data_IF_115615850059
#
_entry.id   IF_115615850059
#
_cell.length_a   1.000
_cell.length_b   1.000
_cell.length_c   1.000
_cell.angle_alpha   90.00
_cell.angle_beta   90.00
_cell.angle_gamma   90.00
#
_symmetry.space_group_name_H-M   'P 1'
#
loop_
_entity.id
_entity.type
_entity.pdbx_description
1 polymer ?
#
# COMPACT_ATOMS: atom_id res chain seq x y z
N UNK A 1 -34.66 -33.64 42.54
CA UNK A 1 -33.23 -33.46 41.78
C UNK A 1 -33.90 -33.09 40.28
N UNK A 2 -35.48 -33.22 40.04
CA UNK A 2 -35.92 -33.25 38.63
C UNK A 2 -35.99 -31.62 37.99
N UNK A 3 -36.36 -30.41 39.52
CA UNK A 3 -36.47 -29.59 39.26
C UNK A 3 -35.18 -28.32 39.22
N UNK A 4 -33.83 -28.74 39.39
CA UNK A 4 -32.61 -28.39 39.23
C UNK A 4 -32.23 -29.05 37.35
N UNK A 5 -32.68 -30.11 37.21
CA UNK A 5 -32.05 -30.07 35.88
C UNK A 5 -32.90 -29.73 35.16
N UNK A 6 -33.88 -29.69 35.67
CA UNK A 6 -34.82 -28.63 34.30
C UNK A 6 -34.35 -27.18 34.36
N UNK A 7 -33.74 -26.61 35.08
CA UNK A 7 -33.37 -25.09 35.36
C UNK A 7 -31.66 -25.07 34.90
N UNK A 8 -30.99 -26.03 34.78
CA UNK A 8 -29.62 -25.88 34.43
C UNK A 8 -29.51 -26.07 32.21
N UNK A 9 -31.10 -26.71 32.42
CA UNK A 9 -31.14 -27.45 30.46
C UNK A 9 -31.78 -25.64 30.05
N UNK A 10 -32.71 -25.10 30.66
CA UNK A 10 -33.39 -23.64 30.52
C UNK A 10 -31.83 -22.55 30.47
N UNK A 11 -31.07 -22.97 31.17
CA UNK A 11 -29.81 -21.70 31.54
C UNK A 11 -29.17 -21.97 30.09
N UNK A 12 -28.79 -23.36 29.59
CA UNK A 12 -27.65 -23.34 29.12
C UNK A 12 -28.34 -22.96 27.22
N UNK A 13 -29.96 -23.77 27.41
CA UNK A 13 -30.76 -23.09 25.73
C UNK A 13 -30.82 -21.86 25.76
N UNK A 14 -31.11 -20.89 27.06
CA UNK A 14 -31.10 -19.46 26.52
C UNK A 14 -29.60 -18.68 26.40
N UNK A 15 -28.55 -19.51 26.85
CA UNK A 15 -26.83 -19.33 26.60
C UNK A 15 -26.56 -19.35 24.99
N UNK A 16 -27.29 -20.38 24.84
CA UNK A 16 -27.40 -20.83 23.30
C UNK A 16 -28.17 -19.59 22.07
N UNK A 17 -29.26 -19.62 22.46
CA UNK A 17 -30.10 -18.34 22.11
C UNK A 17 -29.39 -17.20 21.86
N UNK A 18 -28.91 -16.67 23.51
CA UNK A 18 -27.77 -15.27 23.03
C UNK A 18 -26.92 -15.39 22.09
N UNK A 19 -26.07 -16.45 22.19
CA UNK A 19 -25.04 -16.37 21.47
C UNK A 19 -24.95 -16.37 19.74
N UNK A 20 -26.62 -17.45 19.62
CA UNK A 20 -26.84 -17.64 18.45
C UNK A 20 -27.48 -15.89 17.34
N UNK A 21 -28.04 -14.74 18.51
CA UNK A 21 -28.55 -13.86 17.92
C UNK A 21 -27.59 -12.86 18.02
N UNK A 22 -26.03 -12.95 18.80
CA UNK A 22 -24.99 -12.06 18.79
C UNK A 22 -24.61 -12.33 17.76
N UNK A 23 -24.15 -13.90 16.97
CA UNK A 23 -23.51 -13.90 16.32
C UNK A 23 -24.25 -13.68 14.79
N UNK A 24 -25.65 -13.92 14.81
CA UNK A 24 -26.30 -13.20 13.60
C UNK A 24 -26.35 -12.24 13.60
N UNK A 25 -26.35 -10.94 14.76
CA UNK A 25 -26.34 -9.63 14.39
C UNK A 25 -24.99 -8.99 13.88
N UNK A 26 -23.60 -9.70 14.65
CA UNK A 26 -22.33 -9.43 14.24
C UNK A 26 -22.17 -10.19 12.84
N UNK A 27 -22.54 -10.84 12.27
CA UNK A 27 -22.38 -11.42 10.78
C UNK A 27 -23.09 -10.38 9.56
N UNK A 28 -24.31 -10.05 10.52
CA UNK A 28 -24.69 -8.85 9.48
C UNK A 28 -24.13 -7.64 9.75
N UNK A 29 -23.97 -7.06 10.42
CA UNK A 29 -22.92 -5.70 10.24
C UNK A 29 -21.93 -6.07 9.88
N UNK A 30 -21.09 -7.15 9.99
CA UNK A 30 -19.94 -7.47 9.19
C UNK A 30 -20.37 -7.60 7.35
N UNK A 31 -21.29 -7.91 7.60
CA UNK A 31 -21.94 -8.28 5.77
C UNK A 31 -22.47 -6.79 5.28
N UNK A 32 -22.97 -5.90 6.16
CA UNK A 32 -23.41 -4.45 5.82
C UNK A 32 -21.57 -3.67 5.38
N UNK A 33 -20.66 -3.64 6.81
CA UNK A 33 -19.38 -3.57 6.01
C UNK A 33 -18.39 -3.87 5.11
N UNK A 34 -18.70 -5.01 4.83
CA UNK A 34 -18.24 -5.53 3.25
C UNK A 34 -19.05 -5.55 2.07
N UNK A 35 -20.40 -4.61 2.19
CA UNK A 35 -21.34 -3.82 0.99
C UNK A 35 -20.69 -2.77 0.96
N UNK A 36 -20.23 -1.78 2.30
CA UNK A 36 -19.76 -0.28 2.32
C UNK A 36 -18.36 -0.25 2.14
N UNK A 37 -17.76 -1.33 1.94
CA UNK A 37 -16.25 -0.89 2.49
C UNK A 37 -15.52 -0.25 1.48
N UNK A 38 -15.91 0.56 0.61
CA UNK A 38 -15.30 1.45 0.30
C UNK A 38 -15.65 2.86 0.52
N UNK A 39 -16.75 3.11 1.73
CA UNK A 39 -16.72 3.92 2.36
C UNK A 39 -15.88 4.18 4.03
N UNK A 40 -14.66 4.45 3.99
CA UNK A 40 -13.68 4.17 4.61
C UNK A 40 -13.11 3.25 5.64
N UNK A 41 -13.20 1.99 5.14
CA UNK A 41 -12.86 0.50 5.45
C UNK A 41 -11.24 0.46 4.53
N UNK A 42 -10.81 1.11 4.29
CA UNK A 42 -9.18 1.01 4.10
C UNK A 42 -8.34 1.08 5.00
N UNK A 43 -7.12 0.77 4.92
CA UNK A 43 -6.01 0.54 6.04
C UNK A 43 -5.32 2.18 5.43
N UNK A 44 -4.86 3.15 5.84
CA UNK A 44 -5.01 4.31 5.88
C UNK A 44 -3.76 4.84 6.61
N UNK A 45 -2.61 5.64 5.69
CA UNK A 45 -1.44 5.81 5.94
C UNK A 45 -1.23 7.37 5.60
N UNK A 46 -0.37 8.20 6.50
CA UNK A 46 -0.67 9.89 6.28
C UNK A 46 0.65 10.12 5.24
N UNK A 47 1.63 9.45 5.16
CA UNK A 47 2.90 9.85 5.18
C UNK A 47 4.06 9.28 3.82
N UNK A 48 4.05 10.38 2.92
CA UNK A 48 4.99 9.28 1.77
C UNK A 48 6.03 8.68 2.01
N UNK A 49 6.98 8.94 2.82
CA UNK A 49 7.57 7.77 3.34
C UNK A 49 7.10 6.15 3.21
N UNK A 50 5.65 6.18 3.82
CA UNK A 50 4.92 4.94 3.58
C UNK A 50 4.98 3.74 2.83
N UNK A 51 4.89 4.78 1.44
CA UNK A 51 4.49 3.83 0.08
C UNK A 51 5.34 4.28 -0.79
N UNK A 52 6.42 5.20 -1.02
CA UNK A 52 7.47 5.62 -1.70
C UNK A 52 9.02 5.40 -1.40
N UNK A 53 9.56 5.11 -0.44
CA UNK A 53 10.89 4.50 0.40
C UNK A 53 10.34 3.30 0.97
N UNK A 54 11.25 1.99 -0.59
CA UNK A 54 11.50 0.91 -0.24
C UNK A 54 11.98 0.11 0.74
N UNK A 55 11.89 -0.78 1.12
CA UNK A 55 12.02 -1.61 2.29
C UNK A 55 13.50 -1.97 1.88
N UNK A 56 13.65 -2.14 0.60
CA UNK A 56 15.43 -2.43 0.24
C UNK A 56 16.50 -0.91 -0.22
N UNK A 57 15.20 0.00 0.21
CA UNK A 57 16.18 1.51 0.51
C UNK A 57 17.25 1.68 1.98
N UNK A 58 18.22 1.59 2.15
CA UNK A 58 18.59 2.14 3.47
C UNK A 58 18.17 3.41 4.13
N UNK A 59 17.60 3.30 5.14
CA UNK A 59 16.76 3.83 5.76
C UNK A 59 16.75 4.13 6.93
N UNK A 60 17.04 5.23 7.77
CA UNK A 60 17.10 5.29 9.79
C UNK A 60 15.06 4.50 9.97
N UNK A 61 15.23 3.41 10.35
CA UNK A 61 13.70 3.10 11.02
C UNK A 61 13.53 3.55 12.29
N UNK A 62 14.81 4.02 13.28
CA UNK A 62 14.45 4.34 14.67
C UNK A 62 15.55 4.93 15.20
N UNK A 63 15.61 5.82 16.48
CA UNK A 63 16.72 6.07 17.24
C UNK A 63 16.76 5.55 18.43
N UNK A 64 17.36 5.06 18.97
CA UNK A 64 17.89 4.58 20.64
C UNK A 64 18.66 5.65 21.54
N UNK A 65 18.33 6.14 22.42
CA UNK A 65 19.51 6.59 23.27
C UNK A 65 20.26 5.97 23.99
N UNK A 66 21.37 5.87 23.95
CA UNK A 66 22.49 5.06 24.55
C UNK A 66 23.59 5.68 25.88
N UNK A 67 22.84 7.04 26.10
CA UNK A 67 23.73 7.71 27.30
C UNK A 67 23.55 8.95 27.02
N UNK A 68 23.60 10.09 28.23
CA UNK A 68 23.56 11.54 27.86
C UNK A 68 24.88 11.77 26.71
N UNK A 69 23.95 12.79 25.30
CA UNK A 69 24.30 12.79 24.05
C UNK A 69 24.80 11.72 23.75
N UNK A 70 24.49 10.67 23.35
CA UNK A 70 24.68 9.67 22.60
C UNK A 70 23.47 8.85 22.11
N UNK A 71 23.09 9.19 20.72
CA UNK A 71 22.34 8.84 19.35
C UNK A 71 22.76 7.58 18.93
N UNK A 72 22.05 6.46 18.76
CA UNK A 72 22.44 5.30 17.95
C UNK A 72 21.15 5.37 16.51
N UNK A 73 21.76 5.59 15.49
CA UNK A 73 20.29 5.45 14.47
C UNK A 73 20.36 3.96 14.16
N UNK A 74 19.31 3.36 13.80
CA UNK A 74 18.80 1.94 13.64
C UNK A 74 18.45 1.91 11.81
N UNK A 75 19.44 1.16 11.13
CA UNK A 75 19.38 1.26 9.83
C UNK A 75 18.82 0.17 9.56
N UNK A 76 17.97 0.07 8.45
CA UNK A 76 17.20 -1.08 7.65
C UNK A 76 17.39 -0.69 6.60
N UNK A 77 17.49 -1.53 5.82
CA UNK A 77 18.17 -2.84 5.36
C UNK A 77 19.61 -3.09 6.01
N UNK A 78 19.98 -3.48 6.69
CA UNK A 78 21.67 -3.37 7.46
C UNK A 78 22.61 -3.65 6.04
N UNK A 79 23.57 -2.18 5.75
CA UNK A 79 24.18 -1.95 5.09
C UNK A 79 26.02 -1.55 5.49
N UNK A 80 26.12 -2.02 6.73
CA UNK A 80 27.38 -2.13 7.48
C UNK A 80 27.85 -3.23 8.51
N UNK A 81 28.68 -3.75 8.77
CA UNK A 81 28.89 -3.96 10.27
C UNK A 81 29.18 -3.38 11.36
N UNK A 82 29.91 -1.86 10.80
CA UNK A 82 30.80 -0.88 11.40
C UNK A 82 30.72 0.40 10.83
N UNK A 83 31.07 1.42 11.03
CA UNK A 83 30.71 2.57 10.72
C UNK A 83 32.47 3.48 11.28
N UNK A 84 32.73 4.41 10.67
CA UNK A 84 33.43 5.87 10.91
C UNK A 84 32.61 6.89 11.09
N UNK A 85 32.77 7.58 11.95
CA UNK A 85 31.77 8.81 12.22
C UNK A 85 32.76 9.58 12.61
N UNK A 86 32.59 11.14 11.20
CA UNK A 86 33.42 12.24 11.50
C UNK A 86 32.45 12.72 11.60
N UNK A 87 33.15 13.94 13.44
CA UNK A 87 32.48 14.51 13.94
C UNK A 87 32.32 16.30 13.68
N UNK A 88 31.55 17.05 14.11
CA UNK A 88 31.53 18.31 13.80
C UNK A 88 33.09 19.23 13.83
N UNK A 89 33.91 18.40 14.94
CA UNK A 89 35.58 19.21 14.80
C UNK A 89 36.19 18.74 14.37
N UNK A 90 36.02 17.59 13.67
CA UNK A 90 37.25 16.67 12.96
C UNK A 90 37.19 15.67 13.20
N UNK A 91 37.23 15.53 14.36
CA UNK A 91 37.35 14.32 15.05
C UNK A 91 36.66 12.78 14.44
N UNK A 92 37.44 11.52 14.23
CA UNK A 92 36.99 10.21 14.05
C UNK A 92 36.32 9.23 15.17
N UNK A 93 35.52 9.00 15.34
CA UNK A 93 35.21 7.70 16.00
C UNK A 93 34.90 6.18 15.18
N UNK A 94 34.51 5.78 15.76
CA UNK A 94 34.40 4.32 15.28
C UNK A 94 33.49 3.40 16.47
N UNK A 95 32.53 2.79 14.92
CA UNK A 95 31.07 1.91 16.06
C UNK A 95 31.27 0.97 15.28
N UNK A 96 31.17 -0.69 16.13
CA UNK A 96 31.63 -1.98 15.91
C UNK A 96 30.03 -2.44 15.88
N UNK A 97 29.25 -1.35 15.80
CA UNK A 97 27.99 -1.47 15.80
C UNK A 97 27.31 -1.64 14.08
N UNK A 98 26.28 -2.34 13.85
CA UNK A 98 25.25 -2.19 12.50
C UNK A 98 24.90 -0.69 12.46
N UNK A 99 24.25 -0.32 13.22
CA UNK A 99 23.73 0.65 14.05
C UNK A 99 24.64 1.92 15.04
N UNK A 100 24.95 2.60 13.89
CA UNK A 100 25.89 3.45 14.15
C UNK A 100 25.60 4.07 15.47
N UNK A 101 26.59 4.36 16.64
CA UNK A 101 26.58 5.30 17.50
C UNK A 101 27.03 6.71 17.59
N UNK A 102 26.79 7.93 17.58
CA UNK A 102 26.81 9.19 17.37
C UNK A 102 27.02 9.92 18.47
N UNK A 103 27.87 10.32 19.43
CA UNK A 103 27.97 11.59 20.41
C UNK A 103 27.98 12.74 20.02
N UNK A 104 26.72 13.11 20.46
CA UNK A 104 26.38 14.58 19.85
C UNK A 104 27.06 15.58 20.65
N UNK A 105 26.89 16.75 19.97
CA UNK A 105 27.97 17.90 20.31
C UNK A 105 26.59 18.86 20.61
N UNK A 106 26.56 19.50 21.72
CA UNK A 106 25.48 21.00 21.86
C UNK A 106 25.22 21.82 20.76
N UNK A 107 24.20 22.50 20.27
CA UNK A 107 24.09 23.49 18.73
C UNK A 107 23.65 22.51 17.97
N UNK A 108 23.64 22.76 16.41
CA UNK A 108 23.45 22.31 15.00
C UNK A 108 25.16 21.59 14.36
N UNK A 109 24.83 20.87 14.69
CA UNK A 109 26.03 19.78 13.85
C UNK A 109 25.41 18.91 13.05
N UNK A 110 26.80 18.43 11.75
CA UNK A 110 26.89 18.07 10.80
C UNK A 110 27.69 16.58 11.38
N UNK A 111 27.16 15.76 11.04
CA UNK A 111 27.81 13.87 11.42
C UNK A 111 28.24 13.46 9.94
N UNK A 112 29.06 12.50 9.12
CA UNK A 112 29.10 11.94 8.69
C UNK A 112 29.72 10.50 8.52
N UNK A 113 28.64 9.81 8.18
CA UNK A 113 28.88 8.29 8.85
C UNK A 113 29.21 7.39 7.64
N UNK A 114 30.27 7.06 7.41
CA UNK A 114 31.28 5.97 6.60
C UNK A 114 30.64 4.27 6.76
N UNK A 115 30.04 3.88 5.96
CA UNK A 115 30.11 2.58 6.37
C UNK A 115 31.38 1.69 5.85
N UNK A 116 31.55 0.52 6.35
CA UNK A 116 32.94 -0.13 6.69
C UNK A 116 33.07 -0.73 5.91
N UNK A 117 31.85 -1.36 4.80
CA UNK A 117 31.90 -1.89 3.45
C UNK A 117 32.03 -1.11 2.16
N UNK A 118 32.71 -1.66 1.10
CA UNK A 118 33.61 -0.04 0.53
C UNK A 118 32.28 -0.38 -0.85
N UNK A 119 30.97 -0.45 -0.51
CA UNK A 119 29.82 -0.36 -1.77
C UNK A 119 28.54 0.54 -0.75
N UNK A 120 28.80 0.67 0.61
CA UNK A 120 28.21 1.38 0.99
C UNK A 120 27.96 2.70 1.16
N UNK A 121 26.96 4.01 0.74
CA UNK A 121 26.38 5.17 0.57
C UNK A 121 26.79 5.91 2.07
N UNK A 122 27.69 6.98 1.91
CA UNK A 122 27.78 7.50 3.61
C UNK A 122 26.39 7.75 4.14
N UNK A 123 26.24 7.65 5.32
CA UNK A 123 25.21 8.60 6.26
C UNK A 123 25.62 10.11 6.15
N UNK A 124 24.74 11.23 5.92
CA UNK A 124 24.75 12.12 6.43
C UNK A 124 23.74 12.50 7.15
N UNK A 125 24.11 13.39 8.64
CA UNK A 125 23.18 13.96 9.28
C UNK A 125 23.18 15.06 9.61
N UNK A 126 22.53 16.25 9.75
CA UNK A 126 22.28 17.42 10.96
C UNK A 126 21.61 17.29 11.95
N UNK A 127 21.87 17.44 12.60
CA UNK A 127 21.41 17.35 14.34
C UNK A 127 21.06 18.78 15.36
N UNK A 128 20.82 18.76 15.37
CA UNK A 128 20.26 19.67 16.74
C UNK A 128 20.11 19.31 18.03
N UNK A 129 21.29 19.16 18.99
CA UNK A 129 21.38 18.44 20.26
C UNK A 129 21.07 19.63 21.32
N UNK A 130 20.75 19.41 22.04
CA UNK A 130 20.32 19.99 23.46
C UNK A 130 20.15 19.11 24.31
N UNK A 131 21.28 18.98 25.15
CA UNK A 131 21.51 18.38 26.55
C UNK A 131 20.92 18.95 27.65
N UNK A 132 20.53 18.06 28.66
CA UNK A 132 19.56 18.31 29.83
C UNK A 132 20.21 19.63 30.55
N UNK A 133 21.67 19.57 30.59
CA UNK A 133 22.58 19.97 31.49
C UNK A 133 22.44 22.06 31.09
N UNK A 134 22.43 21.82 29.49
CA UNK A 134 21.96 23.16 29.32
C UNK A 134 20.44 24.13 29.53
N UNK A 135 19.64 23.01 29.77
CA UNK A 135 18.54 23.40 30.18
C UNK A 135 18.63 23.87 31.40
N UNK A 136 18.75 23.00 31.94
CA UNK A 136 19.08 23.09 33.94
C UNK A 136 20.07 24.15 34.59
N UNK A 137 20.40 24.71 33.63
CA UNK A 137 21.70 25.86 33.78
C UNK A 137 20.89 27.50 33.60
N UNK A 138 19.25 26.91 33.15
CA UNK A 138 18.24 28.28 32.68
C UNK A 138 17.18 28.07 33.36
N UNK A 139 17.43 26.97 34.50
CA UNK A 139 16.25 27.07 35.52
C UNK A 139 14.62 26.11 34.63
N UNK A 140 15.39 25.29 33.52
CA UNK A 140 14.20 24.31 32.85
C UNK A 140 14.60 22.83 32.81
N UNK A 141 13.54 21.96 33.00
CA UNK A 141 13.52 20.84 33.54
C UNK A 141 13.53 19.57 32.43
N UNK A 142 13.37 20.18 31.29
CA UNK A 142 13.31 19.80 29.69
C UNK A 142 14.51 18.77 29.25
N UNK A 143 14.06 17.49 29.34
CA UNK A 143 15.35 16.16 28.95
C UNK A 143 16.02 16.63 27.79
N UNK A 144 16.83 15.72 27.44
CA UNK A 144 17.91 15.77 26.28
C UNK A 144 16.92 16.15 24.95
N UNK A 145 17.25 17.35 24.17
CA UNK A 145 16.25 17.62 22.95
C UNK A 145 17.20 17.20 21.77
N UNK A 146 16.87 16.72 20.46
CA UNK A 146 17.89 15.93 19.42
C UNK A 146 16.44 16.33 18.33
N UNK A 147 16.99 17.22 17.66
CA UNK A 147 16.36 17.60 16.09
C UNK A 147 16.80 17.40 14.86
N UNK A 148 16.26 16.50 14.06
CA UNK A 148 17.54 15.65 12.89
C UNK A 148 16.81 16.88 11.62
N UNK A 149 17.86 18.13 11.29
CA UNK A 149 16.93 19.23 10.49
C UNK A 149 17.32 18.67 9.10
N UNK A 150 18.63 18.08 8.90
CA UNK A 150 18.53 17.16 7.62
C UNK A 150 19.17 15.86 7.45
N UNK A 151 18.70 14.94 6.51
CA UNK A 151 19.06 13.44 6.23
C UNK A 151 19.12 13.12 5.01
N UNK A 152 20.28 12.39 4.44
CA UNK A 152 20.18 11.81 3.30
C UNK A 152 19.52 10.30 2.93
N UNK A 153 19.79 9.87 4.17
CA UNK A 153 18.82 8.48 4.23
C UNK A 153 17.78 8.94 4.54
N UNK A 154 16.45 8.42 3.85
CA UNK A 154 15.24 8.41 4.60
C UNK A 154 15.39 8.41 5.84
N UNK A 155 14.07 8.82 6.63
CA UNK A 155 13.49 8.67 7.72
C UNK A 155 12.30 7.91 8.21
N UNK A 156 11.72 6.47 8.15
CA UNK A 156 10.94 6.19 8.26
C UNK A 156 10.30 5.56 9.61
N UNK A 157 9.24 5.73 9.90
CA UNK A 157 8.33 5.87 11.35
C UNK A 157 7.73 4.00 11.53
N UNK A 158 7.17 3.37 10.11
CA UNK A 158 6.59 2.58 9.97
C UNK A 158 7.22 1.26 9.10
N UNK A 159 6.43 0.70 8.87
CA UNK A 159 7.32 -0.93 7.80
C UNK A 159 7.05 0.13 6.75
N UNK A 160 8.13 -0.07 6.09
CA UNK A 160 8.51 0.37 4.47
C UNK A 160 8.19 -0.65 3.63
N UNK A 161 7.32 -0.97 2.74
CA UNK A 161 6.84 -1.65 1.70
C UNK A 161 8.15 -2.52 0.44
N UNK A 162 8.44 -3.17 0.35
CA UNK A 162 8.88 -3.80 -1.19
C UNK A 162 8.73 -3.46 -2.19
N UNK A 163 9.61 -3.28 -3.70
CA UNK A 163 8.98 -3.06 -4.68
C UNK A 163 8.21 -3.85 -5.01
N UNK A 164 7.97 -5.17 -4.66
CA UNK A 164 6.94 -6.49 -5.27
C UNK A 164 6.22 -6.66 -4.29
N UNK A 165 5.91 -5.53 -3.28
CA UNK A 165 4.92 -5.72 -1.86
C UNK A 165 3.33 -5.34 -2.83
N UNK A 166 3.64 -4.26 -3.50
CA UNK A 166 2.59 -3.37 -4.29
C UNK A 166 2.66 -3.61 -6.02
N UNK A 167 3.44 -4.06 -6.59
CA UNK A 167 4.10 -4.94 -7.58
C UNK A 167 3.09 -5.81 -8.08
N UNK A 168 2.34 -5.76 -9.50
CA UNK A 168 1.64 -7.68 -9.94
C UNK A 168 2.99 -8.25 -10.29
N UNK A 169 2.53 -9.59 -10.90
CA UNK A 169 3.47 -10.30 -10.69
C UNK A 169 3.00 -11.13 -11.91
N UNK A 170 4.16 -12.16 -12.48
CA UNK A 170 3.45 -12.64 -13.45
C UNK A 170 2.40 -14.49 -12.96
N UNK A 171 3.01 -15.06 -12.12
CA UNK A 171 2.26 -16.19 -11.55
C UNK A 171 1.21 -15.52 -10.74
N UNK A 172 0.62 -13.84 -10.78
CA UNK A 172 -0.65 -13.93 -10.55
C UNK A 172 -1.45 -14.36 -12.10
N UNK A 173 -1.24 -14.69 -13.03
CA UNK A 173 -1.30 -14.98 -14.21
C UNK A 173 -1.56 -16.19 -15.03
N UNK A 174 -2.65 -16.88 -15.76
CA UNK A 174 -2.28 -18.18 -16.38
C UNK A 174 -0.73 -18.04 -17.42
N UNK A 175 -0.15 -19.29 -17.33
CA UNK A 175 1.42 -19.22 -17.48
C UNK A 175 1.11 -18.82 -19.58
N UNK A 176 0.13 -19.38 -20.29
CA UNK A 176 -0.47 -19.02 -21.33
C UNK A 176 -0.71 -17.96 -21.74
N UNK A 177 -1.41 -16.99 -20.92
CA UNK A 177 -1.68 -15.78 -20.79
C UNK A 177 -0.33 -14.76 -21.16
N UNK A 178 0.35 -15.43 -19.96
CA UNK A 178 1.54 -14.32 -19.80
C UNK A 178 2.64 -14.85 -21.37
N UNK A 179 2.84 -15.91 -21.67
CA UNK A 179 3.38 -16.68 -23.39
C UNK A 179 3.22 -15.83 -24.28
N UNK A 180 1.61 -15.78 -24.64
CA UNK A 180 1.21 -14.83 -25.25
C UNK A 180 1.12 -13.34 -25.62
N UNK A 181 1.10 -12.55 -24.09
CA UNK A 181 1.55 -11.16 -24.03
C UNK A 181 3.21 -11.04 -24.27
N UNK A 182 3.86 -11.94 -24.14
CA UNK A 182 5.59 -11.96 -24.37
C UNK A 182 5.62 -11.74 -25.96
N UNK A 183 4.92 -12.85 -26.23
CA UNK A 183 4.64 -12.60 -28.08
C UNK A 183 4.51 -11.46 -28.49
N UNK A 184 3.22 -10.72 -28.16
CA UNK A 184 2.94 -9.79 -28.69
C UNK A 184 3.85 -8.84 -28.14
N UNK A 185 4.68 -8.77 -26.87
CA UNK A 185 5.41 -7.62 -26.85
C UNK A 185 6.91 -7.54 -27.44
N UNK A 186 7.12 -8.56 -27.75
CA UNK A 186 8.62 -8.84 -28.67
C UNK A 186 7.46 -8.60 -30.18
N UNK A 187 6.81 -9.32 -30.66
CA UNK A 187 6.93 -9.51 -32.13
C UNK A 187 5.69 -7.93 -32.34
N UNK A 188 4.81 -7.71 -31.54
CA UNK A 188 4.14 -6.37 -32.61
C UNK A 188 4.58 -4.73 -31.79
N UNK A 189 4.42 -5.38 -30.09
CA UNK A 189 5.27 -3.51 -29.59
C UNK A 189 6.28 -3.11 -30.12
N UNK A 190 7.20 -4.15 -30.37
CA UNK A 190 8.92 -3.89 -31.06
C UNK A 190 9.77 -3.76 -29.74
N UNK A 191 9.58 -4.39 -28.97
CA UNK A 191 10.16 -4.50 -27.28
C UNK A 191 10.66 -5.31 -27.81
N UNK A 192 12.53 -4.60 -27.52
CA UNK A 192 13.92 -5.27 -27.75
C UNK A 192 14.37 -5.49 -26.54
N UNK A 193 15.21 -6.89 -25.88
CA UNK A 193 15.80 -7.55 -25.04
C UNK A 193 16.29 -6.91 -24.67
N UNK A 194 16.86 -6.03 -24.70
CA UNK A 194 18.15 -5.00 -23.82
C UNK A 194 17.21 -3.54 -23.88
N UNK A 195 16.34 -3.33 -24.50
CA UNK A 195 15.12 -2.18 -23.72
C UNK A 195 15.67 -1.98 -22.54
N UNK A 196 15.80 -0.76 -21.85
CA UNK A 196 15.82 -0.34 -20.61
C UNK A 196 14.16 -0.14 -20.20
N UNK A 197 13.60 0.17 -18.61
CA UNK A 197 12.48 0.31 -18.30
C UNK A 197 11.91 0.93 -19.13
N UNK A 198 12.41 2.62 -19.19
CA UNK A 198 11.67 3.50 -20.21
C UNK A 198 11.52 3.04 -21.25
N UNK A 199 12.56 2.70 -22.12
CA UNK A 199 11.96 2.15 -23.58
C UNK A 199 10.73 0.97 -23.62
N UNK A 200 10.95 0.67 -22.92
CA UNK A 200 9.56 -0.71 -22.25
C UNK A 200 8.19 -0.34 -22.06
N UNK A 201 8.51 0.98 -21.10
CA UNK A 201 7.14 2.11 -20.66
C UNK A 201 7.07 2.21 -22.38
N UNK A 202 7.75 3.23 -23.09
CA UNK A 202 7.13 3.91 -24.36
C UNK A 202 6.74 3.07 -25.24
N UNK A 203 7.46 1.65 -25.40
CA UNK A 203 6.66 1.05 -26.78
C UNK A 203 5.43 0.15 -26.26
N UNK A 204 5.58 -0.16 -25.14
CA UNK A 204 4.11 -0.78 -24.78
C UNK A 204 2.70 0.20 -24.59
N UNK A 205 3.12 1.21 -23.97
CA UNK A 205 1.85 2.08 -23.56
C UNK A 205 1.67 2.72 -25.12
N UNK A 206 2.10 3.25 -26.39
CA UNK A 206 2.07 3.30 -27.27
C UNK A 206 1.25 2.23 -27.99
N UNK A 207 1.48 1.40 -27.96
CA UNK A 207 1.05 0.10 -29.03
C UNK A 207 -0.50 0.07 -27.88
N UNK A 208 -0.48 0.02 -27.02
CA UNK A 208 -2.02 -0.44 -26.04
C UNK A 208 -2.54 0.60 -26.32
N UNK A 209 -2.49 1.93 -26.26
CA UNK A 209 -3.20 3.60 -26.24
C UNK A 209 -3.61 3.23 -27.94
N UNK A 210 -2.56 3.13 -28.60
CA UNK A 210 -3.66 3.30 -30.10
C UNK A 210 -4.47 1.95 -30.38
N UNK A 211 -4.36 0.91 -30.13
CA UNK A 211 -5.41 -0.42 -29.97
C UNK A 211 -6.28 -0.10 -29.12
N UNK A 212 -6.46 0.66 -27.73
CA UNK A 212 -7.44 0.76 -26.95
C UNK A 212 -8.08 2.00 -27.53
N UNK A 213 -7.64 2.88 -27.18
CA UNK A 213 -8.33 4.52 -27.47
C UNK A 213 -9.54 4.35 -28.43
N UNK A 214 -9.47 3.96 -29.31
CA UNK A 214 -10.80 3.81 -30.03
C UNK A 214 -12.11 2.98 -30.25
N UNK A 215 -11.59 2.33 -28.53
CA UNK A 215 -12.81 1.77 -28.20
C UNK A 215 -13.04 2.31 -26.48
N UNK A 216 -13.03 3.14 -26.58
CA UNK A 216 -13.13 4.26 -25.29
C UNK A 216 -14.55 4.32 -25.01
N UNK A 217 -15.27 3.69 -23.94
CA UNK A 217 -16.76 3.19 -23.40
C UNK A 217 -17.28 2.45 -22.85
N UNK A 218 -18.25 2.52 -21.82
CA UNK A 218 -18.99 1.42 -21.14
C UNK A 218 -18.51 -0.02 -21.42
N UNK A 219 -17.68 -0.37 -20.18
CA UNK A 219 -17.65 -2.16 -20.51
C UNK A 219 -18.74 -2.46 -19.91
N UNK A 220 -19.52 -3.44 -20.52
CA UNK A 220 -20.16 -4.80 -20.10
C UNK A 220 -19.69 -5.37 -19.21
N UNK A 221 -20.70 -5.57 -18.19
CA UNK A 221 -20.55 -6.27 -16.56
C UNK A 221 -20.14 -7.60 -16.93
N UNK A 222 -19.77 -8.50 -18.01
CA UNK A 222 -18.91 -9.46 -18.02
C UNK A 222 -17.29 -8.80 -18.09
N UNK A 223 -17.32 -8.08 -18.46
CA UNK A 223 -15.72 -7.80 -17.89
C UNK A 223 -14.62 -8.10 -16.84
N UNK A 224 -15.92 -7.71 -16.25
CA UNK A 224 -15.12 -7.77 -14.66
C UNK A 224 -14.90 -9.36 -13.93
N UNK A 225 -15.12 -10.39 -15.00
CA UNK A 225 -14.72 -11.85 -14.58
C UNK A 225 -13.39 -12.05 -15.66
N UNK A 226 -13.31 -11.60 -16.66
CA UNK A 226 -11.98 -11.54 -17.82
C UNK A 226 -10.96 -11.50 -16.81
N UNK A 227 -9.53 -11.97 -17.54
CA UNK A 227 -8.32 -11.88 -17.28
C UNK A 227 -7.52 -10.35 -18.15
N UNK A 228 -6.85 -9.59 -18.04
CA UNK A 228 -6.72 -8.75 -18.97
C UNK A 228 -6.05 -9.01 -20.10
N UNK A 229 -5.56 -9.74 -20.30
CA UNK A 229 -5.61 -10.42 -21.93
C UNK A 229 -6.67 -10.79 -22.83
N UNK A 230 -7.74 -11.65 -21.78
CA UNK A 230 -9.07 -11.55 -22.64
C UNK A 230 -10.12 -10.05 -22.62
N UNK A 231 -9.67 -9.20 -21.81
CA UNK A 231 -10.32 -7.96 -21.92
C UNK A 231 -9.56 -7.39 -22.96
N UNK A 232 -8.52 -7.20 -23.06
CA UNK A 232 -7.75 -6.83 -24.19
C UNK A 232 -8.23 -7.11 -25.58
N UNK A 233 -7.92 -8.65 -25.60
CA UNK A 233 -8.77 -9.31 -27.30
C UNK A 233 -10.29 -8.95 -27.44
N UNK A 234 -10.94 -9.00 -26.27
CA UNK A 234 -12.78 -8.19 -26.11
C UNK A 234 -12.65 -7.22 -27.00
N UNK A 235 -11.74 -5.93 -26.44
CA UNK A 235 -11.96 -4.96 -26.71
C UNK A 235 -11.47 -4.57 -27.92
N UNK A 236 -10.28 -4.81 -28.20
CA UNK A 236 -9.53 -4.75 -29.70
C UNK A 236 -10.80 -5.33 -30.53
N UNK A 237 -11.54 -6.11 -30.61
CA UNK A 237 -12.47 -6.58 -31.59
C UNK A 237 -13.97 -6.39 -31.58
N UNK A 238 -14.19 -5.23 -30.77
CA UNK A 238 -14.57 -3.83 -30.97
C UNK A 238 -16.27 -4.74 -30.31
N UNK A 239 -16.02 -5.86 -29.23
CA UNK A 239 -17.11 -6.67 -28.91
C UNK A 239 -17.52 -5.59 -27.51
N UNK A 240 -16.75 -4.65 -26.88
CA UNK A 240 -16.80 -4.22 -25.50
C UNK A 240 -16.24 -2.78 -25.59
N UNK A 241 -16.50 -1.71 -24.63
CA UNK A 241 -15.90 -1.06 -24.49
C UNK A 241 -14.77 -0.77 -23.17
N UNK A 242 -13.99 0.41 -23.22
CA UNK A 242 -12.91 0.26 -22.11
C UNK A 242 -12.46 2.03 -21.21
N UNK A 243 -12.99 1.53 -20.09
CA UNK A 243 -13.12 2.64 -19.04
C UNK A 243 -11.20 2.42 -18.47
N UNK A 244 -11.33 3.31 -17.27
CA UNK A 244 -9.58 3.76 -17.37
C UNK A 244 -9.26 2.29 -16.72
N UNK A 245 -10.23 1.32 -15.66
CA UNK A 245 -10.03 0.33 -14.88
C UNK A 245 -9.54 -0.87 -16.01
N UNK A 246 -10.04 -1.11 -17.04
CA UNK A 246 -9.61 -2.17 -18.30
C UNK A 246 -8.26 -1.18 -18.71
N UNK A 247 -8.31 -0.19 -18.93
CA UNK A 247 -7.03 -0.23 -19.33
C UNK A 247 -5.77 -0.03 -18.57
N UNK A 248 -6.07 0.38 -17.33
CA UNK A 248 -5.56 0.08 -16.47
C UNK A 248 -4.54 -0.81 -16.02
N UNK A 249 -5.29 -2.10 -15.85
CA UNK A 249 -5.45 -3.67 -15.41
C UNK A 249 -4.77 -4.01 -17.07
N UNK A 250 -5.07 -3.70 -18.14
CA UNK A 250 -4.03 -4.78 -19.23
C UNK A 250 -3.13 -3.70 -19.60
N UNK A 251 -2.76 -2.51 -18.86
CA UNK A 251 -1.58 -2.12 -18.80
C UNK A 251 -0.78 -2.47 -18.21
N UNK A 252 -1.16 -2.93 -16.62
CA UNK A 252 -0.09 -3.35 -16.15
C UNK A 252 0.22 -4.91 -15.85
N UNK A 253 -0.73 -5.64 -16.66
CA UNK A 253 -0.61 -7.21 -17.29
C UNK A 253 0.57 -7.05 -18.32
N UNK A 254 1.08 -6.58 -19.52
CA UNK A 254 1.68 -6.41 -20.26
C UNK A 254 3.13 -5.78 -19.89
N UNK A 255 2.86 -4.71 -19.06
CA UNK A 255 4.36 -4.28 -18.02
C UNK A 255 4.61 -5.06 -17.50
N UNK A 256 4.08 -5.81 -16.24
CA UNK A 256 4.73 -7.29 -15.65
C UNK A 256 4.90 -8.31 -16.44
N UNK A 257 4.65 -8.75 -17.51
CA UNK A 257 4.64 -9.60 -18.81
C UNK A 257 6.06 -9.08 -19.28
N UNK A 258 6.51 -7.89 -19.40
CA UNK A 258 7.48 -7.08 -20.01
C UNK A 258 8.93 -7.15 -19.01
N UNK A 259 8.32 -7.67 -17.44
CA UNK A 259 9.59 -7.63 -16.88
C UNK A 259 9.59 -6.38 -15.82
N UNK A 260 8.87 -5.61 -16.07
CA UNK A 260 8.31 -4.02 -15.47
C UNK A 260 7.77 -4.19 -14.26
N UNK A 261 7.89 -4.02 -12.82
CA UNK A 261 7.36 -3.87 -12.06
C UNK A 261 6.53 -3.23 -11.91
N UNK A 262 4.89 -3.24 -11.61
CA UNK A 262 3.62 -1.79 -11.74
C UNK A 262 2.73 -2.36 -10.90
N UNK A 263 2.26 -1.17 -10.39
CA UNK A 263 1.24 -1.23 -9.56
C UNK A 263 -0.11 -0.73 -9.91
N UNK A 264 -0.90 -0.71 -9.23
CA UNK A 264 -2.05 0.22 -9.98
C UNK A 264 -2.61 1.16 -8.95
N UNK A 265 -2.99 2.19 -9.07
CA UNK A 265 -2.99 3.70 -8.02
C UNK A 265 -4.61 3.98 -8.81
N UNK A 266 -4.99 3.93 -7.33
CA UNK A 266 -7.03 4.42 -7.98
C UNK A 266 -6.82 5.80 -6.65
N UNK A 267 -7.62 6.77 -7.39
CA UNK A 267 -8.10 8.25 -7.09
C UNK A 267 -9.93 7.49 -6.59
N UNK A 268 -10.15 7.85 -5.35
CA UNK A 268 -11.55 7.49 -4.77
C UNK A 268 -11.67 8.78 -4.52
N UNK A 269 -13.35 9.02 -3.76
CA UNK A 269 -13.95 9.97 -3.66
C UNK A 269 -15.13 10.07 -3.43
N UNK A 270 -16.30 10.11 -2.52
CA UNK A 270 -17.88 10.21 -2.65
C UNK A 270 -18.35 11.21 -1.44
N UNK A 271 -18.97 12.25 -1.88
CA UNK A 271 -20.05 12.55 -0.65
C UNK A 271 -21.49 12.30 -1.15
N UNK A 272 -22.16 12.22 -0.25
CA UNK A 272 -23.72 11.71 -0.28
C UNK A 272 -24.04 11.02 -1.61
N UNK A 273 -23.51 10.10 -1.87
CA UNK A 273 -23.53 9.10 -3.17
C UNK A 273 -23.03 9.97 -4.41
N UNK A 274 -22.51 11.16 -4.38
CA UNK A 274 -22.23 11.67 -5.84
C UNK A 274 -20.59 11.70 -5.65
N UNK A 275 -20.13 10.59 -6.50
CA UNK A 275 -19.09 10.47 -6.69
C UNK A 275 -18.09 12.15 -6.97
N UNK A 276 -17.14 12.31 -6.42
CA UNK A 276 -16.41 13.79 -6.19
C UNK A 276 -14.97 13.38 -7.05
N UNK A 277 -14.51 11.94 -6.69
CA UNK A 277 -13.27 11.99 -7.75
C UNK A 277 -13.35 10.15 -7.84
N UNK A 278 -13.10 9.44 -8.90
CA UNK A 278 -13.11 8.34 -10.02
C UNK A 278 -12.22 8.43 -10.79
N UNK A 279 -10.92 7.72 -10.60
CA UNK A 279 -9.67 7.32 -11.79
C UNK A 279 -8.65 5.84 -11.07
N UNK A 280 -8.60 5.71 -12.22
CA UNK A 280 -7.55 4.55 -12.07
C UNK A 280 -6.86 4.39 -13.15
N UNK A 281 -5.18 4.50 -12.28
CA UNK A 281 -4.12 4.52 -13.19
C UNK A 281 -2.92 3.78 -12.84
N UNK A 282 -1.94 3.50 -13.41
CA UNK A 282 -0.74 2.78 -12.79
C UNK A 282 0.78 3.71 -12.49
N UNK A 283 1.42 2.23 -11.79
CA UNK A 283 2.78 3.26 -11.57
C UNK A 283 3.72 2.36 -11.49
N UNK A 284 4.40 2.50 -12.43
CA UNK A 284 5.81 1.59 -13.17
C UNK A 284 7.05 1.95 -12.67
N UNK A 285 7.55 0.90 -12.14
CA UNK A 285 9.26 0.92 -11.42
C UNK A 285 9.92 0.63 -12.45
N UNK A 286 10.79 2.30 -12.92
CA UNK A 286 12.07 2.55 -13.22
C UNK A 286 13.15 1.82 -12.70
N UNK A 287 13.98 0.76 -12.73
CA UNK A 287 15.25 0.08 -12.05
C UNK A 287 16.54 0.63 -11.84
N UNK A 288 16.47 2.17 -13.76
CA UNK A 288 17.86 2.48 -13.60
C UNK A 288 17.69 3.78 -13.10
N UNK A 289 16.60 3.91 -12.25
CA UNK A 289 16.43 5.15 -11.33
C UNK A 289 16.13 4.87 -10.24
N UNK A 290 15.90 3.16 -9.43
CA UNK A 290 15.16 2.88 -8.49
C UNK A 290 14.16 3.91 -7.45
N UNK A 291 13.38 3.97 -8.75
CA UNK A 291 11.87 4.44 -8.34
C UNK A 291 10.37 4.45 -9.89
N UNK A 292 9.59 4.70 -8.82
CA UNK A 292 7.97 4.23 -9.17
C UNK A 292 7.83 5.41 -10.26
N UNK A 293 6.90 5.50 -11.26
CA UNK A 293 6.73 6.42 -11.98
C UNK A 293 5.67 6.37 -12.37
N UNK A 294 4.82 7.59 -12.68
CA UNK A 294 3.55 7.70 -12.94
C UNK A 294 3.22 7.58 -14.22
N UNK A 295 2.15 6.66 -15.09
CA UNK A 295 1.60 6.67 -16.21
C UNK A 295 0.35 6.33 -15.76
N UNK A 296 -0.81 6.98 -17.07
CA UNK A 296 -2.00 7.04 -17.16
C UNK A 296 -2.11 6.86 -18.45
N UNK A 297 -2.23 5.53 -19.28
CA UNK A 297 -2.54 4.74 -20.00
C UNK A 297 -4.36 5.53 -20.92
N UNK A 298 -5.25 5.59 -19.93
CA UNK A 298 -6.26 6.34 -20.60
C UNK A 298 -6.41 7.41 -20.87
N UNK A 299 -5.39 8.59 -19.76
CA UNK A 299 -5.08 9.98 -20.66
C UNK A 299 -3.92 10.34 -21.43
N UNK A 300 -3.76 9.12 -22.06
CA UNK A 300 -2.43 8.86 -22.90
C UNK A 300 -0.73 9.67 -22.33
N UNK A 301 -0.65 9.21 -20.87
CA UNK A 301 0.61 10.04 -20.12
C UNK A 301 1.23 8.82 -20.06
N UNK A 302 2.29 8.39 -20.85
CA UNK A 302 3.18 7.33 -20.61
C UNK A 302 4.22 6.97 -19.99
N UNK A 303 4.73 8.73 -19.17
CA UNK A 303 5.77 9.00 -18.16
C UNK A 303 5.79 10.58 -17.74
N UNK A 304 5.67 10.98 -16.70
CA UNK A 304 6.32 11.91 -15.96
C UNK A 304 7.40 12.01 -15.96
N UNK A 305 8.28 13.05 -16.05
CA UNK A 305 9.91 13.29 -15.48
C UNK A 305 10.27 14.85 -15.43
N UNK A 306 11.35 14.84 -14.56
CA UNK A 306 11.81 16.48 -14.35
C UNK A 306 12.60 16.99 -15.54
N UNK A 307 13.10 17.99 -15.67
CA UNK A 307 14.19 18.21 -16.49
C UNK A 307 15.52 17.12 -16.80
N UNK A 308 15.74 16.61 -15.54
CA UNK A 308 16.88 15.62 -15.30
C UNK A 308 16.54 13.85 -16.19
N UNK A 309 15.18 13.73 -16.16
CA UNK A 309 14.81 12.76 -16.82
C UNK A 309 14.64 11.96 -15.63
N UNK A 310 14.21 12.37 -14.00
CA UNK A 310 14.00 11.58 -12.86
C UNK A 310 12.52 11.81 -12.98
N UNK A 311 11.75 10.45 -13.24
CA UNK A 311 9.97 9.91 -12.50
C UNK A 311 9.82 10.51 -11.59
N UNK A 312 8.31 11.35 -11.89
CA UNK A 312 7.72 11.91 -10.81
C UNK A 312 6.72 10.25 -10.47
N UNK A 313 6.82 10.61 -9.16
CA UNK A 313 5.41 9.36 -8.45
C UNK A 313 4.31 10.46 -8.66
N UNK A 314 3.04 9.40 -8.86
CA UNK A 314 1.69 10.22 -8.38
C UNK A 314 1.49 11.14 -7.21
N UNK A 315 2.10 10.55 -5.87
CA UNK A 315 2.46 11.67 -5.00
C UNK A 315 3.05 12.84 -5.22
N UNK A 316 3.84 12.70 -6.02
CA UNK A 316 4.95 14.09 -5.98
C UNK A 316 4.29 15.01 -7.11
N UNK A 317 3.75 14.42 -7.82
CA UNK A 317 2.63 15.27 -9.63
C UNK A 317 1.61 15.82 -8.35
N UNK A 318 1.19 15.34 -7.48
CA UNK A 318 0.19 15.75 -6.91
C UNK A 318 0.46 16.79 -5.57
N UNK A 319 1.70 16.80 -5.00
CA UNK A 319 2.60 17.82 -4.49
C UNK A 319 2.92 19.03 -5.28
N UNK A 320 3.61 18.82 -6.40
CA UNK A 320 3.81 19.86 -7.64
C UNK A 320 2.27 20.58 -7.93
N UNK A 321 1.46 20.12 -8.06
CA UNK A 321 -0.17 20.74 -8.21
C UNK A 321 -0.50 21.32 -7.44
N UNK A 322 -0.59 21.18 -6.29
CA UNK A 322 -0.99 21.60 -4.60
C UNK A 322 0.21 22.75 -4.22
N UNK A 323 1.46 23.20 -5.15
CA UNK A 323 2.10 24.09 -4.80
C UNK A 323 2.61 24.87 -6.04
N UNK A 324 1.40 24.49 -7.41
CA UNK A 324 1.38 25.73 -8.31
C UNK A 324 2.78 25.44 -9.04
N UNK A 325 3.38 24.36 -9.07
CA UNK A 325 4.94 23.61 -9.51
C UNK A 325 4.35 22.93 -10.85
N UNK A 326 3.10 22.58 -10.82
CA UNK A 326 3.14 21.43 -11.92
C UNK A 326 4.06 21.23 -13.68
N UNK A 327 4.17 22.73 -13.63
CA UNK A 327 5.21 23.09 -14.84
C UNK A 327 6.78 22.95 -14.59
N UNK A 328 7.13 22.17 -13.54
CA UNK A 328 8.49 21.30 -13.57
C UNK A 328 8.18 20.25 -14.21
N UNK A 329 7.31 19.75 -14.67
CA UNK A 329 7.17 18.03 -15.15
C UNK A 329 7.00 18.33 -16.38
N UNK A 330 7.37 17.33 -17.35
CA UNK A 330 7.43 17.10 -18.30
C UNK A 330 7.05 15.30 -18.86
N UNK A 331 5.56 15.74 -19.12
CA UNK A 331 4.72 14.58 -19.91
C UNK A 331 5.12 14.28 -21.41
N UNK A 332 5.35 12.93 -20.95
CA UNK A 332 5.55 12.32 -22.44
C UNK A 332 4.46 11.37 -22.57
N UNK A 333 3.43 12.06 -23.64
CA UNK A 333 2.35 11.93 -23.78
C UNK A 333 1.92 11.27 -25.36
N UNK A 334 0.86 11.11 -25.81
CA UNK A 334 0.57 10.55 -27.08
C UNK A 334 -0.05 11.42 -27.80
N UNK A 335 0.12 12.10 -28.66
CA UNK A 335 -0.43 13.48 -29.39
C UNK A 335 -0.46 12.64 -30.80
N UNK A 336 -1.67 12.93 -31.68
CA UNK A 336 -1.45 13.19 -33.39
C UNK A 336 -0.56 11.90 -34.01
N UNK A 337 -0.71 10.86 -33.23
CA UNK A 337 0.05 9.39 -33.42
C UNK A 337 1.28 9.56 -32.75
N UNK A 338 2.20 10.18 -32.37
CA UNK A 338 3.18 10.67 -32.02
C UNK A 338 4.05 10.71 -30.27
N UNK A 339 4.51 10.33 -30.34
CA UNK A 339 5.02 10.55 -28.77
C UNK A 339 5.87 11.65 -28.24
N UNK A 340 4.91 12.75 -27.62
CA UNK A 340 5.54 14.18 -27.30
C UNK A 340 5.91 14.59 -25.99
N UNK A 341 6.79 15.37 -25.81
CA UNK A 341 7.03 16.07 -24.57
C UNK A 341 6.69 17.17 -24.47
N UNK A 342 5.62 17.77 -23.17
CA UNK A 342 4.86 18.75 -22.95
C UNK A 342 5.18 19.22 -21.27
N UNK A 343 4.24 19.91 -21.03
CA UNK A 343 4.94 20.71 -20.32
C UNK A 343 3.07 21.16 -19.89
N UNK A 344 2.44 21.30 -18.58
CA UNK A 344 1.41 21.59 -18.44
C UNK A 344 0.98 22.71 -17.10
N UNK A 345 0.44 23.75 -17.43
CA UNK A 345 0.05 24.47 -16.35
C UNK A 345 -0.34 24.29 -15.43
N UNK A 346 -0.85 24.69 -14.56
CA UNK A 346 -1.89 24.56 -13.48
C UNK A 346 -3.17 24.73 -13.57
N UNK A 347 -3.31 25.33 -14.43
CA UNK A 347 -5.05 25.64 -15.01
C UNK A 347 -5.49 24.52 -15.92
N UNK A 348 -5.29 23.70 -16.85
CA UNK A 348 -4.89 23.03 -17.65
C UNK A 348 -5.30 21.63 -18.04
N UNK A 349 -3.88 21.17 -16.36
CA UNK A 349 -3.93 20.08 -15.89
C UNK A 349 -4.95 19.64 -14.80
N UNK A 350 -6.24 18.96 -15.49
CA UNK A 350 -7.01 19.07 -14.43
C UNK A 350 -7.21 17.45 -13.50
N UNK A 351 -6.04 17.14 -13.53
CA UNK A 351 -5.76 15.52 -13.18
C UNK A 351 -5.29 16.35 -11.69
N UNK A 352 -6.00 15.36 -10.84
CA UNK A 352 -5.68 15.86 -9.10
C UNK A 352 -5.95 17.00 -8.79
N UNK A 353 -6.51 17.58 -9.38
CA UNK A 353 -7.12 19.16 -9.07
C UNK A 353 -8.09 19.13 -7.86
N UNK A 354 -8.40 17.87 -7.19
CA UNK A 354 -9.58 17.71 -6.19
C UNK A 354 -8.84 17.19 -5.51
N UNK A 355 -7.46 16.75 -5.26
CA UNK A 355 -7.03 15.87 -4.12
C UNK A 355 -6.97 17.35 -2.60
N UNK A 356 -6.82 17.95 -2.73
CA UNK A 356 -6.58 18.88 -1.29
C UNK A 356 -7.73 19.60 -1.14
N UNK A 357 -9.12 19.93 -2.17
CA UNK A 357 -10.00 21.08 -1.64
C UNK A 357 -11.10 19.90 -1.71
N UNK A 358 -11.63 19.06 -2.12
CA UNK A 358 -12.43 17.76 -1.63
C UNK A 358 -12.00 17.22 -0.32
N UNK A 359 -13.10 17.12 0.42
CA UNK A 359 -12.92 16.42 1.64
C UNK A 359 -13.19 14.62 1.21
N UNK A 360 -12.33 13.89 2.00
CA UNK A 360 -13.06 12.34 1.48
C UNK A 360 -12.02 11.85 0.33
N UNK A 361 -11.19 12.71 -0.45
CA UNK A 361 -10.63 11.92 -1.45
C UNK A 361 -9.17 11.13 -1.29
N UNK A 362 -9.16 9.99 -1.59
CA UNK A 362 -8.04 8.82 -1.05
C UNK A 362 -7.47 8.35 -2.38
N UNK A 363 -6.29 8.12 -2.21
CA UNK A 363 -5.55 7.62 -3.17
C UNK A 363 -5.45 5.76 -2.77
N UNK A 364 -5.38 5.17 -3.70
CA UNK A 364 -5.47 4.12 -3.13
C UNK A 364 -4.42 3.24 -3.85
N UNK A 365 -3.39 2.22 -2.91
CA UNK A 365 -2.98 1.61 -3.94
C UNK A 365 -3.42 -0.01 -3.86
N UNK A 366 -3.95 -0.84 -4.93
CA UNK A 366 -4.06 -1.96 -5.16
C UNK A 366 -3.48 -3.22 -5.05
N UNK A 367 -3.25 -3.78 -4.00
CA UNK A 367 -2.77 -4.95 -3.71
C UNK A 367 -2.20 -5.90 -4.21
N UNK A 368 -1.43 -6.79 -5.17
CA UNK A 368 -2.05 -7.83 -6.64
C UNK A 368 -2.12 -8.89 -5.84
N UNK A 369 -3.64 -9.22 -6.19
CA UNK A 369 -4.10 -10.63 -6.10
C UNK A 369 -4.49 -11.87 -7.42
N UNK A 370 -4.01 -12.69 -7.44
CA UNK A 370 -4.32 -13.82 -8.24
C UNK A 370 -6.11 -13.40 -8.45
N UNK A 371 -6.63 -13.70 -9.29
CA UNK A 371 -8.15 -13.69 -9.25
C UNK A 371 -8.75 -12.63 -8.04
N UNK A 372 -8.63 -11.38 -8.20
CA UNK A 372 -8.92 -10.29 -7.78
C UNK A 372 -10.51 -10.27 -7.35
N UNK A 373 -11.17 -10.61 -8.53
CA UNK A 373 -12.36 -10.47 -8.16
C UNK A 373 -13.41 -11.93 -7.83
N UNK A 374 -12.74 -12.61 -7.81
CA UNK A 374 -13.40 -14.26 -6.77
C UNK A 374 -13.12 -13.63 -5.60
N UNK A 375 -14.78 -14.16 -5.32
CA UNK A 375 -14.80 -14.17 -3.64
C UNK A 375 -13.70 -14.93 -2.55
N UNK A 376 -13.01 -15.77 -3.04
CA UNK A 376 -11.70 -16.02 -2.02
C UNK A 376 -11.03 -14.53 -1.45
N UNK A 377 -10.76 -13.76 -3.25
CA UNK A 377 -9.98 -12.86 -2.66
C UNK A 377 -10.65 -11.84 -2.70
N UNK A 378 -12.05 -11.35 -2.30
CA UNK A 378 -12.83 -10.18 -1.67
C UNK A 378 -12.98 -10.81 -0.33
N UNK A 379 -12.45 -11.52 0.34
CA UNK A 379 -12.97 -11.85 1.49
C UNK A 379 -11.52 -11.82 2.08
N UNK A 380 -10.29 -12.21 1.46
CA UNK A 380 -9.17 -11.95 2.00
C UNK A 380 -9.34 -10.56 2.33
N UNK A 381 -9.31 -9.29 1.17
CA UNK A 381 -9.30 -7.70 1.30
C UNK A 381 -10.16 -7.34 2.45
N UNK A 382 -11.41 -8.27 2.33
CA UNK A 382 -11.99 -7.76 3.48
C UNK A 382 -11.25 -7.97 4.98
N UNK A 383 -10.52 -9.13 5.08
CA UNK A 383 -10.17 -9.91 6.60
C UNK A 383 -8.43 -9.66 6.86
N UNK A 384 -7.67 -10.09 5.80
CA UNK A 384 -6.43 -10.69 6.40
C UNK A 384 -5.48 -8.98 5.92
N UNK A 385 -5.56 -9.06 4.41
CA UNK A 385 -5.03 -7.72 3.62
C UNK A 385 -5.93 -6.59 3.10
N UNK A 386 -6.11 -5.66 3.61
CA UNK A 386 -7.24 -5.07 3.00
C UNK A 386 -6.05 -3.87 2.50
N UNK A 387 -6.79 -3.38 0.81
CA UNK A 387 -6.34 -2.41 0.26
C UNK A 387 -5.17 -1.18 0.94
N UNK A 388 -4.33 -0.64 0.85
CA UNK A 388 -4.14 0.33 1.62
C UNK A 388 -4.08 1.78 0.90
N UNK A 389 -4.51 2.68 1.59
CA UNK A 389 -5.11 4.09 0.85
C UNK A 389 -3.71 5.29 1.58
N UNK A 390 -3.85 6.02 0.94
CA UNK A 390 -2.89 7.42 1.27
C UNK A 390 -4.26 8.60 1.34
N UNK A 391 -4.14 9.04 3.13
CA UNK A 391 -5.38 9.87 3.34
C UNK A 391 -4.77 10.76 4.00
N UNK A 392 -3.92 12.30 3.94
CA UNK A 392 -3.82 12.76 4.90
C UNK A 392 -4.31 13.28 6.28
N UNK A 393 -5.65 13.56 6.10
CA UNK A 393 -6.90 13.59 7.19
C UNK A 393 -7.17 12.06 7.73
N UNK A 394 -6.95 11.03 7.44
CA UNK A 394 -7.52 9.98 7.72
C UNK A 394 -7.25 8.88 8.33
N UNK A 395 -8.59 8.50 9.02
CA UNK A 395 -8.70 7.73 10.22
C UNK A 395 -8.30 6.27 9.75
N UNK A 396 -7.87 5.19 10.66
CA UNK A 396 -7.74 4.19 10.60
C UNK A 396 -9.11 3.18 11.64
N UNK A 397 -9.68 4.15 12.43
CA UNK A 397 -11.07 4.07 13.29
C UNK A 397 -12.03 3.27 13.00
N UNK A 398 -12.65 3.65 11.63
CA UNK A 398 -13.63 2.67 11.21
C UNK A 398 -13.28 1.27 10.48
N UNK A 399 -11.74 1.43 9.97
CA UNK A 399 -11.00 -0.23 9.76
C UNK A 399 -10.73 -0.63 11.14
N UNK A 400 -10.21 -0.29 12.35
CA UNK A 400 -10.26 -1.17 13.38
C UNK A 400 -11.39 -1.17 14.17
N UNK A 401 -12.50 -0.42 14.12
CA UNK A 401 -14.14 -0.85 14.11
C UNK A 401 -14.61 -2.34 13.46
N UNK A 402 -14.54 -2.22 11.74
CA UNK A 402 -14.90 -3.54 11.35
C UNK A 402 -14.05 -5.04 12.16
N UNK A 403 -12.55 -4.77 12.54
CA UNK A 403 -11.88 -5.67 12.62
C UNK A 403 -12.27 -6.11 14.25
N UNK A 404 -12.89 -5.23 15.18
CA UNK A 404 -13.48 -5.74 16.19
C UNK A 404 -14.82 -6.64 15.86
N UNK A 405 -15.65 -5.79 15.09
CA UNK A 405 -17.20 -6.68 15.03
C UNK A 405 -16.60 -8.15 14.23
N UNK A 406 -15.87 -8.07 13.34
CA UNK A 406 -15.31 -9.55 13.01
C UNK A 406 -14.65 -10.11 13.98
N UNK A 407 -14.08 -10.04 14.92
CA UNK A 407 -13.62 -10.73 16.03
C UNK A 407 -14.67 -10.94 17.37
N UNK A 408 -15.78 -10.48 17.14
CA UNK A 408 -16.59 -10.44 17.86
C UNK A 408 -17.86 -11.44 17.31
N UNK A 409 -18.05 -11.55 15.93
CA UNK A 409 -18.60 -12.64 15.16
C UNK A 409 -18.16 -13.80 15.78
N UNK A 410 -16.37 -13.48 15.63
CA UNK A 410 -15.89 -15.39 15.96
C UNK A 410 -16.08 -16.16 17.45
N UNK A 411 -15.97 -14.54 18.13
CA UNK A 411 -16.03 -14.89 20.03
C UNK A 411 -17.22 -15.66 19.99
N UNK A 412 -18.88 -15.17 19.46
CA UNK A 412 -19.63 -15.83 19.66
C UNK A 412 -19.96 -16.71 18.59
N UNK A 413 -19.67 -17.09 17.50
CA UNK A 413 -19.41 -18.71 16.83
C UNK A 413 -18.83 -19.66 17.68
N UNK A 414 -17.82 -19.30 18.29
CA UNK A 414 -16.91 -20.31 19.38
C UNK A 414 -17.98 -20.45 20.69
N UNK A 415 -18.40 -19.49 21.24
CA UNK A 415 -19.90 -19.45 21.91
C UNK A 415 -20.85 -20.45 21.88
N UNK A 416 -20.96 -20.65 20.72
CA UNK A 416 -22.67 -21.04 19.91
C UNK A 416 -21.96 -22.67 19.97
N UNK A 417 -20.32 -22.93 19.78
CA UNK A 417 -20.16 -24.35 19.15
C UNK A 417 -19.80 -24.74 20.56
N UNK A 418 -19.57 -24.45 21.60
CA UNK A 418 -19.33 -24.66 22.87
C UNK A 418 -20.69 -24.69 23.77
N UNK A 419 -21.56 -24.08 23.27
CA UNK A 419 -23.50 -24.67 24.29
C UNK A 419 -23.79 -25.56 23.47
N UNK A 420 -23.65 -25.79 22.14
CA UNK A 420 -23.65 -27.12 21.29
C UNK A 420 -23.45 -28.07 21.87
N UNK A 421 -21.81 -28.12 22.08
CA UNK A 421 -21.35 -29.22 22.68
C UNK A 421 -22.18 -29.62 24.28
N UNK A 422 -22.08 -28.93 25.09
CA UNK A 422 -22.35 -29.13 26.51
C UNK A 422 -23.58 -29.33 26.51
N UNK A 423 -24.52 -28.90 25.91
CA UNK A 423 -26.19 -29.55 25.52
C UNK A 423 -26.03 -30.75 24.72
N UNK A 424 -25.71 -31.24 24.03
CA UNK A 424 -25.23 -32.95 23.53
C UNK A 424 -24.58 -33.90 24.97
N UNK A 425 -23.06 -33.29 25.54
CA UNK A 425 -22.60 -34.11 26.54
C UNK A 425 -24.00 -34.27 27.52
N UNK A 426 -24.67 -33.08 28.02
CA UNK A 426 -25.96 -33.34 28.87
C UNK A 426 -26.83 -34.14 28.33
N UNK A 427 -27.16 -34.38 27.42
CA UNK A 427 -28.00 -35.31 26.76
C UNK A 427 -27.49 -36.47 27.11
N UNK A 428 -26.24 -36.82 26.95
CA UNK A 428 -25.63 -38.05 26.84
C UNK A 428 -25.70 -38.59 28.40
N UNK A 429 -25.30 -37.86 29.30
CA UNK A 429 -25.74 -38.19 30.88
C UNK A 429 -26.95 -38.40 31.03
N UNK A 430 -27.82 -37.79 30.67
CA UNK A 430 -29.04 -37.80 30.58
C UNK A 430 -29.81 -38.77 30.13
N UNK A 431 -29.07 -39.67 29.30
CA UNK A 431 -29.77 -40.73 29.03
C UNK A 431 -29.11 -41.51 29.37
N UNK A 432 -27.67 -41.78 29.87
CA UNK A 432 -27.10 -42.85 30.42
C UNK A 432 -27.30 -43.17 32.19
N UNK A 433 -28.10 -41.67 32.61
CA UNK A 433 -28.55 -41.92 33.78
C UNK A 433 -29.55 -42.81 34.28
N UNK A 434 -30.52 -42.23 33.14
CA UNK A 434 -31.99 -43.16 32.52
C UNK A 434 -31.83 -44.28 32.80
N UNK A 435 -30.97 -44.86 31.93
CA UNK A 435 -30.42 -46.39 31.25
C UNK A 435 -30.35 -47.30 32.96
N UNK A 436 -29.18 -46.33 33.83
CA UNK A 436 -28.82 -46.97 35.13
C UNK A 436 -30.02 -47.13 36.46
N UNK A 437 -31.35 -46.29 35.86
CA UNK A 437 -32.18 -46.38 37.07
C UNK A 437 -33.49 -47.60 36.42
N UNK A 438 -33.88 -47.53 35.03
CA UNK A 438 -33.88 -48.72 34.47
C UNK A 438 -33.71 -50.52 34.44
N UNK A 439 -32.00 -50.19 35.12
CA UNK A 439 -31.10 -51.58 34.97
C UNK A 439 -31.47 -52.40 36.88
N UNK A 440 -31.45 -51.01 37.93
CA UNK A 440 -31.60 -51.80 38.81
C UNK A 440 -33.33 -51.15 38.97
#
# INVERSE_FOLDING_TARGET
MNSLKSTSQKKLLAGLIISLLCFAAFTYVNYWIFKHKTEGFLNKYGNYPDFYILDETPAIVGFKKRGVGQLQCIISPKTADSWTIKMPDGTVSKSQDPNPVITLKNGKNRYELTPGSKDGLPLILNISYVGSETYKKRGNSSADNYYITESNYPIIAHKSYGTYDFAYREELYKKEEVAEAKKMIYGEMGVLENDGSRERILKISKYLYDMIEQYAGIPSDSMKYLSPLDQYKRIISGKDGAWCHNSAVIYAFFMTSAGIPTRLVSLEGEIDQVKIAGHIFAESFIKEKNKWAYSDLDNGFFLVEDANGIPFTTMELINLKATDSIGKAFFICYEKKEIRKRTFDSRTFNQFEDIRNKPNMEIIYQLPRANRYSLPSMLSRYTVNPDIAYSPDGSNFKYYVKLSFLALGLISLVSVLLCGLMLIKFRKLNLESRKLVLEN
#
